data_IF_653730718308
#
_entry.id   IF_653730718308
#
_cell.length_a   1.000
_cell.length_b   1.000
_cell.length_c   1.000
_cell.angle_alpha   90.00
_cell.angle_beta   90.00
_cell.angle_gamma   90.00
#
_symmetry.space_group_name_H-M   'P 1'
#
loop_
_entity.id
_entity.type
_entity.pdbx_description
1 polymer ?
#
# COMPACT_ATOMS: atom_id res chain seq x y z
N UNK A 1 -4.86 6.30 -35.32
CA UNK A 1 -5.00 5.12 -35.71
C UNK A 1 -4.02 4.30 -36.60
N UNK A 2 -3.85 4.36 -37.62
CA UNK A 2 -2.61 3.92 -38.58
C UNK A 2 -1.36 3.98 -38.37
N UNK A 3 -0.96 4.53 -37.54
CA UNK A 3 0.49 4.76 -37.03
C UNK A 3 0.23 4.04 -35.54
N UNK A 4 -0.61 3.44 -34.67
CA UNK A 4 -0.34 2.30 -34.00
C UNK A 4 -0.54 1.20 -34.46
N UNK A 5 -1.04 0.78 -35.79
CA UNK A 5 -0.88 -0.96 -36.33
C UNK A 5 0.85 -1.30 -37.11
N UNK A 6 1.30 -0.23 -37.06
CA UNK A 6 3.13 -0.14 -37.07
C UNK A 6 3.89 -0.44 -35.44
N UNK A 7 2.99 -0.28 -34.43
CA UNK A 7 4.25 -0.37 -33.81
C UNK A 7 4.63 -1.76 -32.55
N UNK A 8 5.77 -1.37 -32.80
CA UNK A 8 6.45 -2.77 -31.76
C UNK A 8 7.00 -2.80 -30.28
N UNK A 9 6.66 -1.65 -29.61
CA UNK A 9 7.06 -1.70 -28.54
C UNK A 9 6.22 -0.65 -27.59
N UNK A 10 5.11 -1.37 -26.61
CA UNK A 10 4.13 -0.33 -26.18
C UNK A 10 4.75 0.09 -24.44
N UNK A 11 5.08 0.97 -24.42
CA UNK A 11 4.94 1.41 -22.64
C UNK A 11 3.91 2.00 -21.96
N UNK A 12 4.00 1.30 -20.93
CA UNK A 12 2.62 1.64 -20.24
C UNK A 12 3.12 2.39 -18.63
N UNK A 13 2.36 3.47 -18.42
CA UNK A 13 2.69 3.60 -16.63
C UNK A 13 1.64 2.79 -16.00
N UNK A 14 2.53 2.61 -14.75
CA UNK A 14 2.10 1.56 -13.52
C UNK A 14 1.00 2.11 -13.07
N UNK A 15 1.26 3.02 -12.27
CA UNK A 15 -0.23 3.94 -11.78
C UNK A 15 -0.96 4.14 -12.31
N UNK A 16 -2.59 3.46 -12.04
CA UNK A 16 -3.50 3.94 -12.68
C UNK A 16 -3.77 3.49 -13.87
N UNK A 17 -3.09 2.68 -14.59
CA UNK A 17 -3.12 2.27 -15.92
C UNK A 17 -3.10 0.68 -16.30
N UNK A 18 -1.90 0.15 -15.75
CA UNK A 18 -1.76 -1.26 -15.32
C UNK A 18 -2.11 -1.91 -14.18
N UNK A 19 -2.47 -1.05 -12.89
CA UNK A 19 -2.91 -1.25 -11.96
C UNK A 19 -4.44 -0.20 -11.52
N UNK A 20 -5.22 -0.34 -10.77
CA UNK A 20 -6.75 0.49 -10.58
C UNK A 20 -5.98 1.80 -10.10
N UNK A 21 -5.14 2.12 -9.70
CA UNK A 21 -4.43 3.19 -8.81
C UNK A 21 -5.07 3.20 -7.55
N UNK A 22 -5.48 2.26 -6.59
CA UNK A 22 -6.59 2.03 -5.37
C UNK A 22 -5.27 0.96 -4.69
N UNK A 23 -4.99 1.28 -3.30
CA UNK A 23 -4.43 0.34 -2.52
C UNK A 23 -5.66 -0.69 -1.90
N UNK A 24 -5.11 -1.87 -1.66
CA UNK A 24 -6.33 -3.22 -0.87
C UNK A 24 -5.50 -3.27 0.28
N UNK A 25 -5.89 -3.72 1.42
CA UNK A 25 -5.39 -4.34 2.62
C UNK A 25 -5.03 -5.81 2.59
N UNK A 26 -3.76 -6.24 2.16
CA UNK A 26 -3.21 -7.77 1.94
C UNK A 26 -3.09 -8.55 3.23
N UNK A 27 -2.65 -7.86 3.97
CA UNK A 27 -2.41 -8.93 5.43
C UNK A 27 -2.11 -7.66 6.50
N UNK A 28 -2.11 -8.12 7.82
CA UNK A 28 -2.20 -7.48 8.86
C UNK A 28 -1.53 -7.90 9.84
N UNK A 29 -1.22 -7.59 10.52
CA UNK A 29 0.27 -8.44 11.20
C UNK A 29 -0.21 -7.81 12.34
N UNK A 30 -0.37 -8.60 13.94
CA UNK A 30 -0.79 -8.42 14.78
C UNK A 30 0.58 -8.77 15.81
N UNK A 31 1.06 -7.47 16.71
CA UNK A 31 2.48 -8.26 17.25
C UNK A 31 1.81 -8.20 19.11
N UNK A 32 1.09 -7.45 19.55
CA UNK A 32 0.60 -7.70 21.41
C UNK A 32 -0.31 -8.72 21.13
N UNK A 33 -0.30 -9.49 22.30
CA UNK A 33 -1.58 -10.60 22.68
C UNK A 33 -2.61 -8.98 23.69
N UNK A 34 -3.76 -9.95 23.05
CA UNK A 34 -4.81 -9.46 23.57
C UNK A 34 -5.27 -8.37 22.15
N UNK A 35 -4.76 -8.33 21.31
CA UNK A 35 -5.06 -7.85 19.62
C UNK A 35 -4.90 -8.66 18.74
N UNK A 36 -6.22 -8.89 18.34
CA UNK A 36 -6.66 -9.54 16.70
C UNK A 36 -6.40 -8.99 16.08
N UNK A 37 -5.93 -9.41 14.38
CA UNK A 37 -6.16 -8.82 13.02
C UNK A 37 -6.95 -7.60 13.20
N UNK A 38 -8.25 -8.32 13.31
CA UNK A 38 -9.74 -6.85 13.57
C UNK A 38 -9.14 -5.97 14.62
N UNK A 39 -8.78 -6.46 15.41
CA UNK A 39 -8.85 -5.26 16.61
C UNK A 39 -7.83 -4.37 15.97
N UNK A 40 -6.40 -4.47 15.44
CA UNK A 40 -5.85 -3.66 14.86
C UNK A 40 -6.55 -2.78 13.58
N UNK A 41 -7.19 -3.44 12.82
CA UNK A 41 -7.82 -3.11 11.47
C UNK A 41 -8.95 -2.04 12.31
N UNK A 42 -10.34 -2.38 12.95
CA UNK A 42 -10.71 -1.67 13.73
C UNK A 42 -10.38 -0.49 13.94
N UNK A 43 -9.24 -0.28 14.84
CA UNK A 43 -8.46 0.29 16.03
C UNK A 43 -8.35 1.92 14.60
N UNK A 44 -7.54 1.41 13.39
CA UNK A 44 -7.16 1.89 12.16
C UNK A 44 -7.99 2.59 12.08
N UNK A 45 -9.26 1.79 10.96
CA UNK A 45 -10.32 2.24 10.74
C UNK A 45 -10.83 3.05 11.58
N UNK A 46 -11.20 3.28 12.85
CA UNK A 46 -11.98 4.27 13.43
C UNK A 46 -11.16 5.26 13.34
N UNK A 47 -9.50 5.84 13.34
CA UNK A 47 -9.10 7.19 13.57
C UNK A 47 -9.06 7.40 11.87
N UNK A 48 -9.31 6.77 10.78
CA UNK A 48 -8.73 7.59 9.56
C UNK A 48 -10.16 7.60 8.75
N UNK A 49 -11.34 7.26 9.52
CA UNK A 49 -12.84 7.39 8.69
C UNK A 49 -13.05 8.32 8.37
N UNK A 50 -12.70 9.66 8.92
CA UNK A 50 -12.82 11.22 8.70
C UNK A 50 -11.90 11.31 7.31
N UNK A 51 -11.23 10.75 6.96
CA UNK A 51 -10.05 11.07 6.28
C UNK A 51 -10.21 10.73 4.71
N UNK A 52 -10.09 11.69 3.75
CA UNK A 52 -10.45 10.96 2.16
C UNK A 52 -9.03 10.99 1.50
N UNK A 53 -7.83 10.06 1.66
CA UNK A 53 -6.83 9.37 1.07
C UNK A 53 -7.03 7.78 0.74
N UNK A 54 -6.05 7.58 -0.06
CA UNK A 54 -6.33 6.05 -0.68
C UNK A 54 -6.03 5.40 0.22
N UNK A 55 -4.97 5.49 1.53
CA UNK A 55 -4.67 4.28 2.08
C UNK A 55 -6.12 4.27 3.49
N UNK A 56 -6.75 5.36 4.08
CA UNK A 56 -7.67 4.89 4.83
C UNK A 56 -9.15 4.65 4.10
N UNK A 57 -9.02 4.92 2.72
CA UNK A 57 -10.35 4.54 1.97
C UNK A 57 -9.88 2.77 1.65
N UNK A 58 -8.65 2.38 1.60
CA UNK A 58 -8.34 0.79 1.52
C UNK A 58 -8.75 0.34 2.85
N UNK A 59 -8.77 1.29 4.23
CA UNK A 59 -8.79 0.39 5.67
C UNK A 59 -9.67 0.18 5.91
N UNK A 60 -11.09 1.25 5.66
CA UNK A 60 -12.43 1.67 6.05
C UNK A 60 -12.98 0.33 5.12
N UNK A 61 -12.60 0.30 3.62
CA UNK A 61 -13.19 -0.65 2.74
C UNK A 61 -13.05 -2.29 3.48
N UNK A 62 -11.85 -2.62 3.81
CA UNK A 62 -11.35 -3.78 4.39
C UNK A 62 -11.71 -3.80 5.94
N UNK A 63 -12.03 -2.98 6.76
CA UNK A 63 -12.97 -3.05 7.86
C UNK A 63 -14.43 -3.41 7.59
N UNK A 64 -14.86 -2.42 7.05
CA UNK A 64 -16.47 -2.67 6.48
C UNK A 64 -16.42 -4.32 6.12
N UNK A 65 -15.88 -4.93 5.18
CA UNK A 65 -15.81 -6.31 4.73
C UNK A 65 -15.76 -7.32 5.87
N UNK A 66 -15.24 -6.91 6.92
CA UNK A 66 -15.18 -7.97 7.98
C UNK A 66 -15.95 -7.20 9.31
N UNK A 67 -17.06 -7.14 8.93
CA UNK A 67 -17.70 -6.21 10.31
C UNK A 67 -17.57 -5.27 10.72
N UNK A 68 -16.78 -3.76 10.29
CA UNK A 68 -16.80 -3.05 11.13
C UNK A 68 -17.19 -2.64 12.33
N UNK A 69 -16.62 -2.60 13.31
CA UNK A 69 -17.52 -1.60 14.41
C UNK A 69 -16.22 -0.64 15.08
N UNK A 70 -16.93 0.31 14.63
CA UNK A 70 -16.22 2.14 15.35
C UNK A 70 -16.16 1.79 16.85
N UNK A 71 -15.11 2.45 17.33
CA UNK A 71 -14.17 2.56 18.85
C UNK A 71 -13.79 3.94 18.82
N UNK A 72 -15.06 4.56 20.05
CA UNK A 72 -14.66 5.37 20.20
C UNK A 72 -13.85 6.19 20.71
N UNK A 73 -13.10 7.00 19.99
CA UNK A 73 -12.18 7.38 20.36
C UNK A 73 -11.72 9.43 20.56
N UNK A 74 -11.17 9.98 20.95
CA UNK A 74 -10.59 11.56 21.04
C UNK A 74 -10.82 12.26 19.83
N UNK A 75 -10.72 13.44 19.96
CA UNK A 75 -10.39 14.18 18.54
C UNK A 75 -9.57 13.29 17.90
N UNK A 76 -9.63 13.85 16.65
CA UNK A 76 -8.55 12.77 16.00
C UNK A 76 -7.36 14.21 15.22
N UNK A 77 -6.19 14.29 15.85
CA UNK A 77 -5.41 15.18 15.31
C UNK A 77 -4.39 14.60 14.17
N UNK A 78 -4.62 15.45 13.12
CA UNK A 78 -4.03 14.73 11.31
C UNK A 78 -2.65 15.45 11.53
N UNK A 79 -1.96 14.99 11.09
CA UNK A 79 -0.15 15.24 11.30
C UNK A 79 0.40 15.28 10.02
N UNK A 80 0.17 15.87 9.45
CA UNK A 80 0.38 16.16 7.70
C UNK A 80 1.68 15.59 7.20
N UNK A 81 1.29 14.67 6.79
CA UNK A 81 2.68 13.36 5.20
C UNK A 81 3.40 12.30 6.74
N UNK A 82 2.75 12.35 7.56
CA UNK A 82 3.19 11.42 8.49
C UNK A 82 1.63 10.74 8.73
N UNK A 83 0.61 10.97 9.78
CA UNK A 83 0.10 10.10 9.99
C UNK A 83 -1.60 10.56 10.76
N UNK A 84 -1.93 10.11 11.81
CA UNK A 84 -2.93 10.19 12.74
C UNK A 84 -2.41 10.09 13.99
N UNK A 85 -2.53 10.69 15.18
CA UNK A 85 -3.05 10.83 16.25
C UNK A 85 -4.19 11.04 17.23
N UNK A 86 -4.38 9.92 18.00
CA UNK A 86 -5.93 9.82 19.04
C UNK A 86 -5.19 9.72 20.02
N UNK A 87 -6.82 9.09 20.95
CA UNK A 87 -7.06 8.58 22.12
C UNK A 87 -8.19 7.57 22.24
N UNK A 88 -7.89 6.55 22.35
CA UNK A 88 -8.63 5.26 22.78
C UNK A 88 -8.80 4.56 23.79
N UNK A 89 -9.73 4.48 24.46
CA UNK A 89 -9.88 4.03 25.61
C UNK A 89 -8.74 4.56 27.20
N UNK A 90 -8.50 5.68 26.83
CA UNK A 90 -7.47 6.96 27.54
C UNK A 90 -6.52 6.40 26.87
N UNK A 91 -5.89 5.64 26.10
CA UNK A 91 -4.52 5.38 25.58
C UNK A 91 -4.16 5.92 24.15
N UNK A 92 -3.42 6.36 23.98
CA UNK A 92 -3.08 6.80 23.30
C UNK A 92 -2.53 6.30 21.86
N UNK A 93 -3.06 6.24 21.04
CA UNK A 93 -3.22 5.66 19.05
C UNK A 93 -2.24 6.48 18.33
N UNK A 94 -1.41 6.34 17.93
CA UNK A 94 -0.61 6.99 16.30
C UNK A 94 -0.70 5.71 15.41
N UNK A 95 -0.63 6.35 14.07
CA UNK A 95 -0.96 5.06 12.92
C UNK A 95 -0.60 6.24 12.28
N UNK A 96 0.70 5.59 11.17
CA UNK A 96 1.09 6.64 9.71
C UNK A 96 2.48 5.87 9.43
N UNK A 97 3.23 6.51 9.05
CA UNK A 97 4.67 5.73 8.47
C UNK A 97 5.59 5.82 9.77
N UNK A 98 6.57 4.77 9.18
CA UNK A 98 7.78 4.40 10.21
C UNK A 98 8.33 5.52 10.74
N UNK A 99 8.92 6.57 10.17
CA UNK A 99 8.98 7.54 10.45
C UNK A 99 8.22 8.20 11.48
N UNK A 100 7.04 8.74 11.65
CA UNK A 100 6.70 9.25 12.22
C UNK A 100 6.65 8.10 13.70
N UNK A 101 6.44 7.02 13.55
CA UNK A 101 5.90 6.54 15.02
C UNK A 101 7.30 6.33 15.67
N UNK A 102 8.27 5.79 15.28
CA UNK A 102 9.98 5.49 15.57
C UNK A 102 10.61 6.16 15.91
N UNK A 103 10.59 7.83 14.88
CA UNK A 103 11.53 9.11 15.22
C UNK A 103 11.02 9.85 15.93
N UNK A 104 9.86 10.69 15.79
CA UNK A 104 8.81 11.72 16.58
C UNK A 104 7.94 10.82 17.64
N UNK A 105 7.15 9.73 17.74
CA UNK A 105 6.63 9.36 18.92
C UNK A 105 7.53 8.23 19.58
N UNK A 106 8.76 7.88 19.63
CA UNK A 106 9.72 7.02 20.16
C UNK A 106 9.79 5.94 20.20
N UNK A 107 8.58 5.08 19.05
CA UNK A 107 8.27 3.45 19.17
C UNK A 107 8.99 2.80 19.14
N UNK A 108 9.61 1.61 19.54
CA UNK A 108 10.57 1.16 19.02
C UNK A 108 9.77 -0.53 18.04
N UNK A 109 10.68 -0.24 16.80
CA UNK A 109 10.34 -1.61 15.67
C UNK A 109 11.26 -2.73 15.86
N UNK A 110 12.82 -2.75 16.92
CA UNK A 110 13.45 -3.76 16.98
C UNK A 110 12.91 -5.31 16.75
N UNK A 111 12.15 -5.41 17.52
CA UNK A 111 11.47 -6.91 18.15
C UNK A 111 10.74 -7.02 16.53
N UNK A 112 10.49 -6.68 15.75
CA UNK A 112 9.51 -7.06 14.57
C UNK A 112 10.51 -6.62 13.14
N UNK A 113 11.15 -6.41 13.24
CA UNK A 113 12.00 -5.80 12.24
C UNK A 113 12.32 -7.00 11.07
N UNK A 114 12.23 -7.78 11.09
CA UNK A 114 12.42 -9.08 10.22
C UNK A 114 11.58 -9.45 9.76
N UNK A 115 10.09 -8.94 9.91
CA UNK A 115 8.72 -9.53 9.76
C UNK A 115 8.45 -7.94 8.88
N UNK A 116 8.79 -7.10 8.97
CA UNK A 116 8.61 -5.62 8.36
C UNK A 116 9.54 -5.46 6.74
N UNK A 117 10.94 -6.02 7.06
CA UNK A 117 11.98 -6.00 6.71
C UNK A 117 11.44 -6.92 5.13
N UNK A 118 10.85 -8.10 5.50
CA UNK A 118 10.38 -9.11 4.67
C UNK A 118 9.24 -8.23 4.21
N UNK A 119 8.27 -7.87 4.67
CA UNK A 119 6.87 -7.64 3.83
C UNK A 119 7.10 -6.35 3.35
N UNK A 120 8.17 -5.36 3.16
CA UNK A 120 8.66 -4.06 2.22
C UNK A 120 9.35 -4.58 0.94
N UNK A 121 10.56 -5.89 1.36
CA UNK A 121 10.82 -6.46 0.21
C UNK A 121 9.99 -6.79 -1.13
N UNK A 122 8.87 -7.49 -0.53
CA UNK A 122 8.02 -8.01 -1.12
C UNK A 122 6.94 -6.80 -1.87
N UNK A 123 7.59 -6.07 -1.77
CA UNK A 123 6.79 -5.00 -2.51
C UNK A 123 5.00 -4.05 -1.89
N UNK A 124 5.10 -4.75 -0.69
CA UNK A 124 4.13 -4.07 -0.12
C UNK A 124 4.12 -2.71 0.67
N UNK A 125 2.88 -2.03 0.53
CA UNK A 125 3.18 -0.62 1.05
C UNK A 125 2.62 -0.92 2.92
N UNK A 126 3.34 -0.41 3.80
CA UNK A 126 3.05 -0.28 5.31
C UNK A 126 2.41 0.47 6.14
N UNK A 127 1.41 0.41 6.61
CA UNK A 127 1.11 1.33 7.77
C UNK A 127 1.22 0.43 9.00
N UNK A 128 1.96 1.10 9.93
CA UNK A 128 2.04 1.27 11.26
C UNK A 128 1.50 1.69 12.42
N UNK A 129 0.91 0.85 13.15
CA UNK A 129 -0.35 0.92 14.41
C UNK A 129 0.57 1.20 15.71
N UNK A 130 0.90 2.01 16.25
CA UNK A 130 1.02 2.54 17.61
C UNK A 130 -0.02 2.43 18.83
N UNK A 131 -0.09 1.87 20.17
CA UNK A 131 -0.75 1.53 21.37
C UNK A 131 0.17 1.76 22.58
N UNK A 132 -0.54 3.12 23.17
CA UNK A 132 0.31 2.94 24.51
C UNK A 132 2.13 3.09 24.16
N UNK A 133 2.32 3.58 23.51
CA UNK A 133 3.70 3.76 23.11
C UNK A 133 4.15 2.85 22.86
N UNK A 134 3.81 1.25 22.17
CA UNK A 134 4.72 0.37 21.46
C UNK A 134 3.68 -0.09 20.13
N UNK A 135 4.54 -0.49 19.05
CA UNK A 135 4.24 -1.31 18.45
C UNK A 135 2.81 -2.32 18.20
N UNK A 136 1.86 -2.34 18.01
CA UNK A 136 1.17 -3.21 18.46
C UNK A 136 0.48 -3.79 17.01
N UNK A 137 1.06 -3.74 15.91
CA UNK A 137 0.42 -3.84 14.54
C UNK A 137 0.42 -2.64 13.12
N UNK A 138 0.71 -3.78 12.05
CA UNK A 138 1.23 -3.21 11.15
C UNK A 138 -0.02 -3.86 9.51
N UNK A 139 -0.59 -2.85 8.75
CA UNK A 139 -1.20 -2.81 7.80
C UNK A 139 -0.64 -3.42 6.87
N UNK A 140 -0.47 -4.37 6.32
CA UNK A 140 0.28 -4.29 4.32
C UNK A 140 -0.86 -4.39 3.62
N UNK A 141 -0.44 -3.28 2.48
CA UNK A 141 -1.30 -2.53 1.47
C UNK A 141 -0.78 -3.50 0.07
N UNK A 142 -1.37 -3.36 -1.27
CA UNK A 142 -0.76 -3.24 -1.93
C UNK A 142 -1.70 -2.89 -3.08
N UNK A 143 -1.18 -2.02 -4.24
CA UNK A 143 -2.13 -1.56 -5.39
C UNK A 143 -2.52 -2.65 -6.05
N UNK A 144 -3.97 -2.40 -6.43
CA UNK A 144 -4.45 -3.80 -7.26
C UNK A 144 -4.35 -3.67 -8.82
N UNK A 145 -3.73 -4.83 -8.79
CA UNK A 145 -3.63 -4.75 -10.50
C UNK A 145 -4.67 -4.95 -11.56
N UNK A 146 -4.68 -4.55 -12.52
CA UNK A 146 -6.03 -5.10 -13.40
C UNK A 146 -6.28 -6.25 -13.69
N UNK A 147 -7.59 -6.57 -13.25
CA UNK A 147 -7.25 -8.34 -13.60
C UNK A 147 -7.07 -8.40 -15.40
N UNK A 148 -7.31 -7.45 -15.79
CA UNK A 148 -7.27 -7.85 -17.57
C UNK A 148 -5.74 -7.31 -18.29
N UNK A 149 -4.94 -6.79 -17.06
CA UNK A 149 -3.55 -6.52 -17.39
C UNK A 149 -2.68 -7.43 -18.09
N UNK A 150 -2.53 -8.64 -17.29
CA UNK A 150 -2.18 -9.82 -17.70
C UNK A 150 -2.48 -10.44 -19.17
N UNK A 151 -4.05 -10.55 -19.18
CA UNK A 151 -4.59 -10.96 -20.95
C UNK A 151 -4.18 -9.95 -21.95
N UNK A 152 -4.06 -8.60 -21.48
CA UNK A 152 -4.00 -7.04 -22.61
C UNK A 152 -1.97 -7.93 -22.85
N UNK A 153 -1.57 -7.57 -22.44
CA UNK A 153 -0.20 -8.04 -22.48
C UNK A 153 0.25 -9.25 -23.75
N UNK A 154 -0.87 -10.21 -23.46
CA UNK A 154 -1.21 -11.43 -24.26
C UNK A 154 -1.52 -11.00 -25.70
N UNK A 155 -2.49 -10.19 -25.34
CA UNK A 155 -3.32 -10.13 -26.66
C UNK A 155 -2.33 -9.04 -27.46
N UNK A 156 -1.91 -8.11 -26.63
CA UNK A 156 -0.68 -7.16 -27.47
C UNK A 156 0.59 -8.44 -28.42
N UNK A 157 0.68 -8.83 -28.04
CA UNK A 157 2.53 -9.98 -28.25
C UNK A 157 1.39 -10.61 -29.56
N UNK A 158 0.54 -10.87 -29.43
CA UNK A 158 -0.71 -11.73 -30.40
C UNK A 158 -0.92 -10.86 -31.87
N UNK A 159 -1.12 -9.90 -31.60
CA UNK A 159 -0.80 -8.33 -32.22
C UNK A 159 0.46 -8.53 -33.57
N UNK A 160 1.46 -8.79 -32.73
CA UNK A 160 3.11 -8.45 -33.36
C UNK A 160 3.53 -7.54 -32.37
N UNK A 161 3.70 -7.36 -31.16
CA UNK A 161 3.98 -6.71 -30.34
C UNK A 161 5.24 -6.87 -30.24
N UNK A 162 6.50 -6.48 -30.12
CA UNK A 162 7.92 -6.91 -29.90
C UNK A 162 8.53 -7.11 -28.55
N UNK A 163 7.52 -5.75 -28.07
CA UNK A 163 8.28 -5.07 -26.57
C UNK A 163 7.05 -4.62 -26.11
N UNK A 164 7.11 -4.89 -24.79
CA UNK A 164 6.19 -3.94 -23.90
C UNK A 164 6.91 -4.06 -22.43
N UNK A 165 7.12 -2.70 -21.73
CA UNK A 165 8.00 -1.78 -21.01
C UNK A 165 6.40 -1.64 -20.39
N UNK A 166 6.84 -1.19 -18.75
CA UNK A 166 6.79 -0.59 -17.68
C UNK A 166 7.41 0.59 -17.22
N UNK A 167 6.73 2.09 -16.82
CA UNK A 167 7.48 2.94 -16.32
C UNK A 167 6.46 3.19 -15.28
N UNK A 168 7.71 2.90 -13.93
CA UNK A 168 7.12 3.12 -12.59
C UNK A 168 7.87 4.16 -12.09
N UNK A 169 7.11 4.61 -10.92
CA UNK A 169 8.07 5.49 -9.70
C UNK A 169 8.24 4.88 -8.52
N UNK A 170 7.74 3.46 -8.27
CA UNK A 170 8.66 2.64 -7.86
C UNK A 170 10.03 2.07 -7.47
N UNK A 171 9.91 1.64 -6.32
CA UNK A 171 11.77 1.24 -5.67
C UNK A 171 11.36 0.35 -7.17
N UNK A 172 12.78 -0.42 -7.60
CA UNK A 172 13.45 -1.16 -8.62
C UNK A 172 12.34 -2.49 -8.41
N UNK A 173 12.66 -3.51 -6.76
CA UNK A 173 12.06 -4.44 -6.30
C UNK A 173 10.63 -4.39 -6.80
N UNK A 174 9.74 -3.74 -6.58
CA UNK A 174 8.35 -3.36 -6.80
C UNK A 174 7.91 -3.22 -8.18
N UNK A 175 8.65 -2.59 -8.38
CA UNK A 175 8.62 -2.43 -10.54
C UNK A 175 9.11 -4.15 -10.86
N UNK A 176 9.79 -4.46 -10.70
CA UNK A 176 10.42 -6.02 -11.24
C UNK A 176 9.58 -7.20 -10.85
N UNK A 177 9.09 -6.99 -9.40
CA UNK A 177 7.90 -7.98 -9.21
C UNK A 177 6.61 -7.82 -10.43
N UNK A 178 6.07 -7.02 -10.65
CA UNK A 178 5.08 -6.94 -11.32
C UNK A 178 5.02 -6.64 -12.62
N UNK A 179 6.34 -6.38 -13.29
CA UNK A 179 6.66 -6.59 -14.73
C UNK A 179 6.87 -8.64 -14.94
N UNK A 180 7.68 -9.04 -13.89
CA UNK A 180 7.66 -10.77 -14.02
C UNK A 180 6.29 -11.21 -13.84
N UNK A 181 5.01 -10.71 -12.98
CA UNK A 181 3.90 -11.11 -12.89
C UNK A 181 2.89 -10.78 -13.99
N UNK A 182 3.25 -9.59 -15.03
CA UNK A 182 2.47 -9.39 -16.20
C UNK A 182 3.05 -10.16 -17.37
N UNK A 183 4.53 -10.22 -17.33
CA UNK A 183 5.26 -10.65 -18.56
C UNK A 183 5.62 -9.94 -18.88
N UNK A 184 6.36 -8.50 -18.49
CA UNK A 184 6.51 -7.30 -19.47
C UNK A 184 8.10 -8.21 -19.76
N UNK A 185 9.14 -7.12 -20.55
CA UNK A 185 10.30 -7.57 -21.03
C UNK A 185 11.35 -6.63 -20.28
N UNK A 186 10.78 -5.23 -20.00
CA UNK A 186 11.49 -4.22 -19.46
C UNK A 186 10.45 -3.50 -18.65
N UNK A 187 11.44 -3.34 -17.21
CA UNK A 187 10.70 -2.04 -16.18
C UNK A 187 12.24 -0.76 -16.45
N UNK A 188 11.09 0.08 -15.66
CA UNK A 188 11.90 1.68 -15.87
C UNK A 188 11.58 1.63 -14.25
N UNK A 189 12.32 1.87 -13.32
CA UNK A 189 12.20 2.23 -11.87
C UNK A 189 12.33 3.38 -11.16
N UNK A 190 11.61 3.60 -10.61
CA UNK A 190 12.22 5.28 -9.78
C UNK A 190 12.33 6.29 -10.87
N UNK A 191 11.52 6.29 -11.60
CA UNK A 191 11.24 7.23 -12.71
C UNK A 191 10.37 8.71 -12.02
N UNK A 192 11.36 9.83 -12.03
CA UNK A 192 10.61 11.07 -11.50
C UNK A 192 9.49 11.05 -12.43
N UNK A 193 8.22 12.10 -12.18
CA UNK A 193 7.09 12.31 -13.22
C UNK A 193 7.86 12.79 -14.84
N UNK A 194 8.76 13.61 -14.63
CA UNK A 194 9.71 14.42 -15.81
C UNK A 194 10.38 13.33 -16.65
N UNK A 195 10.36 11.69 -15.89
CA UNK A 195 11.17 10.59 -16.49
C UNK A 195 9.92 10.36 -17.54
N UNK A 196 8.84 10.64 -17.59
CA UNK A 196 7.60 9.89 -18.11
C UNK A 196 6.91 10.59 -19.13
#
# INVERSE_FOLDING_TARGET
IEALSSVDTFVFDKTGTLTHGRLSVVEIYSFKEGFSQNDILNLTASAEEHYFHPVAEAIVEAANKRGFHHIHHDEVEFIVAHGVKTAMHGKEVVIGSRHFLEDDEMISFKAHEALISKALNSGLTLLYVGYDKELVGVIAMKDDMRENAKDMVKKLRSLGVKEVVMLSGDIKSKAEEVARELGLDRVYAECLPTDK
#
